data_IF_472488794199
#
_entry.id   IF_472488794199
#
_cell.length_a   1.000
_cell.length_b   1.000
_cell.length_c   1.000
_cell.angle_alpha   90.00
_cell.angle_beta   90.00
_cell.angle_gamma   90.00
#
_symmetry.space_group_name_H-M   'P 1'
#
loop_
_entity.id
_entity.type
_entity.pdbx_description
1 polymer ?
#
# COMPACT_ATOMS: atom_id res chain seq x y z
N UNK A 1 46.41 -18.56 -21.00
CA UNK A 1 46.25 -20.27 -20.28
C UNK A 1 46.59 -20.35 -18.81
N UNK A 2 45.40 -19.98 -18.22
CA UNK A 2 45.49 -21.00 -16.82
C UNK A 2 44.05 -21.19 -16.50
N UNK A 3 43.77 -22.20 -16.49
CA UNK A 3 42.44 -23.53 -16.39
C UNK A 3 42.83 -23.50 -15.06
N UNK A 4 41.67 -23.20 -14.07
CA UNK A 4 41.37 -23.45 -12.64
C UNK A 4 40.30 -24.06 -12.44
N UNK A 5 40.30 -25.48 -12.62
CA UNK A 5 39.26 -26.55 -12.27
C UNK A 5 38.56 -25.99 -10.60
N UNK A 6 37.53 -25.92 -10.85
CA UNK A 6 37.08 -25.75 -8.87
C UNK A 6 35.68 -26.49 -9.40
N UNK A 7 35.62 -27.73 -8.89
CA UNK A 7 34.16 -28.01 -7.56
C UNK A 7 33.15 -28.49 -8.22
N UNK A 8 33.03 -30.08 -8.78
CA UNK A 8 31.70 -30.42 -9.15
C UNK A 8 31.28 -30.35 -7.07
N UNK A 9 30.24 -29.82 -6.89
CA UNK A 9 30.09 -29.55 -5.59
C UNK A 9 28.36 -30.28 -6.16
N UNK A 10 27.80 -31.42 -5.50
CA UNK A 10 26.31 -32.25 -5.56
C UNK A 10 25.70 -31.13 -4.89
N UNK A 11 24.19 -30.62 -5.89
CA UNK A 11 23.37 -29.29 -5.17
C UNK A 11 22.77 -30.75 -4.85
N UNK A 12 22.28 -30.46 -3.55
CA UNK A 12 21.20 -31.21 -2.84
C UNK A 12 19.98 -30.87 -4.11
N UNK A 13 19.01 -31.65 -3.95
CA UNK A 13 17.61 -31.17 -4.94
C UNK A 13 16.90 -30.43 -3.59
N UNK A 14 16.77 -29.76 -3.28
CA UNK A 14 15.68 -28.74 -1.94
C UNK A 14 14.42 -29.40 -2.89
N UNK A 15 13.66 -30.01 -3.28
CA UNK A 15 12.32 -30.40 -3.60
C UNK A 15 11.20 -29.49 -2.47
N UNK A 16 11.41 -28.12 -2.63
CA UNK A 16 11.10 -27.31 -1.54
C UNK A 16 9.84 -26.62 -2.79
N UNK A 17 8.76 -26.07 -2.43
CA UNK A 17 7.39 -25.64 -3.47
C UNK A 17 8.33 -24.31 -3.87
N UNK A 18 8.01 -25.03 -5.16
CA UNK A 18 9.49 -23.47 -6.15
C UNK A 18 8.15 -22.51 -6.01
N UNK A 19 8.29 -21.38 -5.07
CA UNK A 19 7.13 -20.76 -5.33
C UNK A 19 7.27 -19.96 -7.11
N UNK A 20 6.47 -20.39 -7.47
CA UNK A 20 5.76 -19.80 -8.85
C UNK A 20 7.10 -18.01 -9.25
N UNK A 21 7.64 -17.72 -10.14
CA UNK A 21 8.28 -17.11 -10.14
C UNK A 21 7.25 -16.31 -10.90
N UNK A 22 6.84 -14.71 -10.00
CA UNK A 22 5.87 -13.88 -10.43
C UNK A 22 6.27 -13.62 -12.02
N UNK A 23 4.86 -13.86 -12.96
CA UNK A 23 4.88 -13.63 -14.27
C UNK A 23 3.77 -12.42 -14.19
N UNK A 24 4.26 -11.81 -15.52
CA UNK A 24 3.07 -10.49 -15.93
C UNK A 24 1.92 -11.18 -16.22
N UNK A 25 1.55 -12.22 -16.51
CA UNK A 25 0.49 -12.71 -16.31
C UNK A 25 -0.43 -12.77 -15.08
N UNK A 26 0.73 -13.06 -14.06
CA UNK A 26 -0.78 -12.58 -13.01
C UNK A 26 -1.06 -11.02 -12.32
N UNK A 27 -0.75 -9.99 -13.53
CA UNK A 27 -0.74 -9.31 -12.99
C UNK A 27 0.27 -8.02 -12.90
N UNK A 28 1.41 -8.61 -12.53
CA UNK A 28 2.69 -7.54 -11.95
C UNK A 28 3.57 -8.32 -11.43
N UNK A 29 4.70 -7.92 -11.37
CA UNK A 29 5.68 -8.33 -10.33
C UNK A 29 6.22 -7.05 -9.20
N UNK A 30 6.15 -8.07 -7.94
CA UNK A 30 6.50 -6.69 -7.01
C UNK A 30 7.91 -6.77 -6.40
N UNK A 31 8.74 -6.05 -6.24
CA UNK A 31 10.68 -6.29 -5.59
C UNK A 31 10.02 -5.37 -4.84
N UNK A 32 10.74 -5.79 -3.68
CA UNK A 32 11.16 -4.90 -2.37
C UNK A 32 12.65 -4.47 -2.46
N UNK A 33 12.97 -3.02 -2.37
CA UNK A 33 14.44 -2.60 -2.37
C UNK A 33 14.73 -1.30 -1.20
N UNK A 34 15.87 -1.25 -0.88
CA UNK A 34 16.31 -0.17 -0.36
C UNK A 34 16.51 1.03 -0.53
N UNK A 35 15.76 2.21 -0.76
CA UNK A 35 16.46 3.40 -1.63
C UNK A 35 17.40 3.79 -1.22
N UNK A 36 18.78 4.63 -2.10
CA UNK A 36 19.77 5.15 -1.90
C UNK A 36 19.87 6.35 -2.31
N UNK A 37 18.78 7.03 -3.28
CA UNK A 37 18.70 8.81 -2.87
C UNK A 37 16.90 8.85 -2.54
N UNK A 38 17.14 10.01 -2.28
CA UNK A 38 15.19 10.28 -2.42
C UNK A 38 14.56 10.04 -3.60
N UNK A 39 13.62 9.09 -3.98
CA UNK A 39 12.31 8.77 -4.54
C UNK A 39 11.10 9.29 -4.31
N UNK A 40 10.18 9.23 -5.24
CA UNK A 40 8.61 9.48 -5.07
C UNK A 40 7.75 8.47 -4.66
N UNK A 41 6.97 8.22 -3.97
CA UNK A 41 6.03 7.22 -3.91
C UNK A 41 4.57 7.98 -4.66
N UNK A 42 4.31 7.10 -5.01
CA UNK A 42 3.06 6.92 -5.85
C UNK A 42 1.67 7.73 -4.79
N UNK A 43 1.64 6.67 -4.06
CA UNK A 43 0.43 7.42 -3.12
C UNK A 43 0.96 8.15 -1.79
N UNK A 44 1.71 8.48 -1.85
CA UNK A 44 2.10 9.45 -0.54
C UNK A 44 0.88 10.93 -0.34
N UNK A 45 0.40 10.44 0.93
CA UNK A 45 -0.99 11.66 1.28
C UNK A 45 0.43 12.86 1.76
N UNK A 46 1.40 12.98 2.09
CA UNK A 46 1.96 14.02 2.70
C UNK A 46 3.21 14.39 1.89
N UNK A 47 3.23 14.11 0.49
CA UNK A 47 4.30 14.37 -0.83
C UNK A 47 6.24 14.29 0.18
N UNK A 48 5.93 13.52 0.66
CA UNK A 48 7.25 13.83 1.69
C UNK A 48 8.01 12.60 0.60
N UNK A 49 7.30 11.68 -0.11
CA UNK A 49 8.22 10.59 -0.69
C UNK A 49 9.30 9.53 0.04
N UNK A 50 9.94 8.48 -0.25
CA UNK A 50 10.80 7.74 -0.14
C UNK A 50 12.13 8.45 0.18
N UNK A 51 12.52 8.15 1.23
CA UNK A 51 14.10 8.95 2.36
C UNK A 51 15.24 7.54 1.68
N UNK A 52 16.51 8.36 1.59
CA UNK A 52 17.39 7.50 1.35
C UNK A 52 17.42 6.40 3.25
N UNK A 53 17.96 5.06 2.85
CA UNK A 53 17.73 4.24 4.16
C UNK A 53 16.27 3.56 4.06
N UNK A 54 14.99 4.06 3.69
CA UNK A 54 14.17 3.51 3.78
C UNK A 54 13.33 2.35 2.65
N UNK A 55 12.95 1.58 3.41
CA UNK A 55 12.45 0.21 2.79
C UNK A 55 11.37 0.61 1.58
N UNK A 56 11.28 0.52 0.43
CA UNK A 56 10.30 1.04 -0.91
C UNK A 56 9.53 -0.74 -1.52
N UNK A 57 8.80 -0.41 -2.09
CA UNK A 57 8.53 -1.61 -3.19
C UNK A 57 7.91 -0.89 -4.55
N UNK A 58 8.41 -2.07 -5.70
CA UNK A 58 8.31 -1.27 -7.04
C UNK A 58 7.36 -2.43 -7.45
N UNK A 59 6.26 -2.17 -8.01
CA UNK A 59 4.89 -2.83 -8.72
C UNK A 59 5.16 -2.06 -10.12
N UNK A 60 5.87 -3.67 -11.22
CA UNK A 60 5.89 -3.45 -12.16
C UNK A 60 4.91 -4.58 -13.07
N UNK A 61 3.73 -3.51 -13.82
CA UNK A 61 3.11 -4.37 -14.78
C UNK A 61 2.74 -4.12 -15.77
N UNK A 62 1.96 -4.91 -16.65
CA UNK A 62 1.00 -4.44 -18.10
C UNK A 62 0.24 -3.84 -17.55
N UNK A 63 -0.64 -2.67 -18.58
CA UNK A 63 -1.56 -2.03 -18.62
C UNK A 63 -2.72 -2.89 -19.17
N UNK A 64 -3.72 -2.76 -18.44
CA UNK A 64 -4.99 -3.50 -19.10
C UNK A 64 -5.47 -3.20 -20.58
N UNK A 65 -4.99 -2.21 -20.97
CA UNK A 65 -5.81 -1.54 -22.75
C UNK A 65 -5.39 -2.32 -23.50
N UNK A 66 -5.50 -2.23 -24.67
CA UNK A 66 -5.05 -2.87 -26.13
C UNK A 66 -3.55 -2.69 -26.10
N UNK A 67 -3.25 -1.98 -25.91
CA UNK A 67 -1.89 -1.87 -26.43
C UNK A 67 -0.49 -2.08 -25.04
N UNK A 68 -1.51 -3.00 -23.75
CA UNK A 68 -0.14 -3.29 -23.06
C UNK A 68 1.23 -3.22 -22.68
N UNK A 69 0.73 -1.76 -22.47
CA UNK A 69 2.27 -0.83 -21.92
C UNK A 69 2.85 -1.26 -20.68
N UNK A 70 4.50 -1.22 -20.43
CA UNK A 70 4.34 -1.44 -18.82
C UNK A 70 4.49 -0.15 -17.92
N UNK A 71 3.78 -0.69 -17.24
CA UNK A 71 3.94 0.54 -15.98
C UNK A 71 4.75 0.05 -14.50
N UNK A 72 5.39 1.17 -14.11
CA UNK A 72 5.79 0.79 -12.91
C UNK A 72 5.50 1.93 -11.55
N UNK A 73 5.14 1.74 -10.75
CA UNK A 73 4.40 1.82 -9.52
C UNK A 73 5.32 1.78 -8.12
N UNK A 74 5.91 2.72 -7.07
CA UNK A 74 6.65 2.91 -5.99
C UNK A 74 6.01 2.90 -4.70
N UNK A 75 5.94 2.22 -3.71
CA UNK A 75 5.42 2.26 -2.89
C UNK A 75 5.98 2.51 -1.32
N UNK A 76 5.87 3.50 -0.46
CA UNK A 76 6.92 3.01 0.83
C UNK A 76 6.66 1.89 1.74
N UNK A 77 7.00 0.79 2.15
CA UNK A 77 6.90 -0.45 2.60
C UNK A 77 5.97 -0.09 4.11
N UNK A 78 6.21 1.00 4.71
CA UNK A 78 5.90 1.64 5.59
C UNK A 78 5.11 2.78 5.88
N UNK A 79 4.18 3.29 6.52
CA UNK A 79 3.19 4.47 6.43
C UNK A 79 4.35 5.02 7.66
N UNK A 80 5.13 6.36 7.08
CA UNK A 80 5.98 7.62 8.24
C UNK A 80 4.49 7.96 8.82
N UNK A 81 4.78 8.70 9.84
CA UNK A 81 3.94 9.23 11.04
C UNK A 81 3.94 11.01 10.65
N UNK A 82 4.53 11.24 9.29
CA UNK A 82 4.18 12.29 8.72
C UNK A 82 3.25 11.97 7.35
N UNK A 83 3.12 10.55 7.05
CA UNK A 83 2.05 10.24 6.27
C UNK A 83 1.32 9.79 6.52
N UNK A 84 0.75 9.33 8.00
CA UNK A 84 -0.36 9.52 8.95
C UNK A 84 -0.79 10.53 9.33
N UNK A 85 0.08 11.68 10.04
CA UNK A 85 -0.50 12.89 10.04
C UNK A 85 -1.13 13.81 8.63
N UNK A 86 -0.70 13.31 7.36
CA UNK A 86 -1.77 13.54 6.42
C UNK A 86 -2.92 13.12 6.28
N UNK A 87 -2.72 12.07 6.88
CA UNK A 87 -4.23 11.24 5.60
C UNK A 87 -5.64 11.38 6.59
N UNK A 88 -6.68 12.15 6.00
CA UNK A 88 -8.09 12.71 6.26
C UNK A 88 -8.67 12.23 7.86
N UNK A 89 -8.53 12.84 8.45
CA UNK A 89 -9.33 12.53 9.57
C UNK A 89 -10.77 12.31 9.21
N UNK A 90 -10.74 11.41 9.44
CA UNK A 90 -12.47 10.86 9.32
C UNK A 90 -13.26 11.69 10.09
N UNK A 91 -14.56 12.53 8.99
CA UNK A 91 -14.94 13.13 9.65
C UNK A 91 -16.01 12.55 11.06
N UNK A 92 -15.58 13.09 12.61
CA UNK A 92 -16.68 12.04 13.15
C UNK A 92 -18.56 12.81 12.84
N UNK A 93 -19.01 11.81 12.52
CA UNK A 93 -20.80 12.11 12.71
C UNK A 93 -20.93 13.10 13.38
N UNK A 94 -21.48 14.33 12.79
CA UNK A 94 -21.85 15.53 13.52
C UNK A 94 -22.77 15.09 14.36
N UNK A 95 -23.06 15.45 15.78
CA UNK A 95 -23.76 14.96 16.61
C UNK A 95 -25.21 15.16 16.16
N UNK A 96 -26.35 14.54 16.08
CA UNK A 96 -27.45 14.34 15.57
C UNK A 96 -28.24 15.43 16.12
N UNK A 97 -28.92 16.75 15.26
CA UNK A 97 -29.55 17.89 16.10
C UNK A 97 -30.03 17.07 17.41
N UNK A 98 -30.15 17.74 18.80
CA UNK A 98 -31.05 17.86 19.53
C UNK A 98 -32.26 17.68 19.12
N UNK A 99 -33.51 16.64 18.95
CA UNK A 99 -34.47 16.48 18.99
C UNK A 99 -35.45 17.45 19.99
N UNK A 100 -35.91 18.62 19.64
CA UNK A 100 -37.00 19.25 20.25
C UNK A 100 -38.18 18.46 20.44
N UNK A 101 -38.28 17.76 21.06
CA UNK A 101 -39.45 16.97 21.85
C UNK A 101 -40.27 18.30 21.37
N UNK A 102 -41.17 18.84 20.82
CA UNK A 102 -42.52 20.21 21.11
C UNK A 102 -43.00 19.13 21.87
N UNK A 103 -43.29 18.95 22.95
CA UNK A 103 -44.24 18.64 23.87
C UNK A 103 -45.48 20.02 22.87
N UNK A 104 -46.35 19.64 22.39
CA UNK A 104 -47.88 20.27 22.11
C UNK A 104 -48.39 19.98 23.57
N UNK A 105 -48.94 21.26 23.98
CA UNK A 105 -49.50 21.05 25.26
C UNK A 105 -50.54 21.08 25.20
N UNK A 106 -51.30 20.11 25.68
CA UNK A 106 -52.79 19.59 25.81
C UNK A 106 -53.30 20.02 26.76
N UNK A 107 -53.98 21.36 26.95
CA UNK A 107 -55.04 21.54 27.98
C UNK A 107 -55.64 20.69 28.66
N UNK A 108 -56.16 19.52 27.79
CA UNK A 108 -57.42 18.54 28.13
C UNK A 108 -56.42 17.18 28.95
N UNK A 109 -55.37 17.46 29.19
CA UNK A 109 -54.28 16.42 29.90
C UNK A 109 -53.80 17.32 31.37
N UNK A 110 -54.49 17.74 31.90
CA UNK A 110 -53.78 18.25 33.24
C UNK A 110 -53.87 17.04 33.92
N UNK A 111 -53.24 16.57 34.78
CA UNK A 111 -53.80 15.85 35.82
C UNK A 111 -54.27 16.68 36.92
N UNK A 112 -55.15 16.71 37.80
CA UNK A 112 -56.25 16.33 38.78
C UNK A 112 -55.34 16.24 40.20
#
# INVERSE_FOLDING_TARGET
>A
MRSLSCGERAILEQDGPVEPEPSFADGGIVRRHTARWPLSCDDCPSGRGIRPGERYSIFVGLTDDEYRDFFCERHCDGMSDECRAALPQEERPAPAPARHVHHDYDPDNIPF
#
